data_IF_630322128599
#
_entry.id   IF_630322128599
#
_cell.length_a   1.000
_cell.length_b   1.000
_cell.length_c   1.000
_cell.angle_alpha   90.00
_cell.angle_beta   90.00
_cell.angle_gamma   90.00
#
_symmetry.space_group_name_H-M   'P 1'
#
loop_
_entity.id
_entity.type
_entity.pdbx_description
1 polymer ?
#
# COMPACT_ATOMS: atom_id res chain seq x y z
N UNK A 1 -7.88 4.64 9.22
CA UNK A 1 -7.62 5.06 11.27
C UNK A 1 -5.67 4.82 10.37
N UNK A 2 -5.23 5.32 10.66
CA UNK A 2 -3.61 5.65 10.10
C UNK A 2 -2.71 5.62 11.45
N UNK A 3 -1.37 4.98 11.73
CA UNK A 3 -0.90 5.06 12.48
C UNK A 3 -0.21 6.22 13.15
N UNK A 4 -0.32 6.74 14.15
CA UNK A 4 -0.03 7.88 14.43
C UNK A 4 1.76 7.51 14.56
N UNK A 5 2.96 8.28 13.99
CA UNK A 5 4.13 7.16 14.63
C UNK A 5 4.88 8.92 15.02
N UNK A 6 5.38 8.77 16.49
CA UNK A 6 6.27 9.62 17.30
C UNK A 6 7.67 9.51 17.08
N UNK A 7 8.36 10.33 16.44
CA UNK A 7 9.79 10.03 16.60
C UNK A 7 10.09 11.42 15.94
N UNK A 8 12.00 11.63 16.54
CA UNK A 8 12.86 12.33 16.44
C UNK A 8 12.58 13.03 14.49
N UNK A 9 12.93 13.98 14.55
CA UNK A 9 13.20 14.61 13.09
C UNK A 9 14.76 14.29 12.66
N UNK A 10 14.86 13.39 11.44
CA UNK A 10 16.68 12.70 10.58
C UNK A 10 17.30 14.07 10.71
N UNK A 11 16.71 15.39 10.75
CA UNK A 11 17.87 16.53 10.38
C UNK A 11 18.39 17.05 11.19
N UNK A 12 17.04 17.59 12.20
CA UNK A 12 17.64 18.23 14.07
C UNK A 12 17.13 17.53 14.97
N UNK A 13 16.64 16.53 14.85
CA UNK A 13 16.10 15.67 16.14
C UNK A 13 15.30 16.02 17.23
N UNK A 14 14.42 17.23 16.52
CA UNK A 14 13.47 17.91 17.38
C UNK A 14 11.94 16.72 17.11
N UNK A 15 10.80 16.48 17.74
CA UNK A 15 9.83 15.15 18.04
C UNK A 15 8.80 15.73 16.89
N UNK A 16 8.78 14.88 15.98
CA UNK A 16 7.97 14.99 14.97
C UNK A 16 6.68 14.05 14.79
N UNK A 17 5.24 14.12 15.01
CA UNK A 17 4.63 13.07 14.23
C UNK A 17 4.16 12.96 12.73
N UNK A 18 4.11 11.34 12.08
CA UNK A 18 3.97 11.49 11.21
C UNK A 18 2.43 10.31 10.86
N UNK A 19 2.35 10.06 9.91
CA UNK A 19 1.54 8.75 9.75
C UNK A 19 2.42 7.54 8.77
N UNK A 20 1.84 5.99 9.49
CA UNK A 20 2.38 5.30 8.52
C UNK A 20 2.39 5.38 6.67
N UNK A 21 2.16 5.84 6.08
CA UNK A 21 1.93 6.20 4.47
C UNK A 21 2.49 7.00 4.40
N UNK A 22 3.00 8.07 4.83
CA UNK A 22 4.07 9.27 4.85
C UNK A 22 5.11 8.47 4.54
N UNK A 23 5.98 9.14 3.52
CA UNK A 23 7.29 9.14 2.88
C UNK A 23 8.14 10.78 2.72
N UNK A 24 7.80 11.85 2.45
CA UNK A 24 8.20 13.28 2.51
C UNK A 24 7.90 13.78 4.46
N UNK A 25 8.78 13.69 4.48
CA UNK A 25 8.50 14.68 5.77
C UNK A 25 9.58 15.60 5.89
N UNK A 26 8.40 16.88 6.39
CA UNK A 26 8.97 18.35 6.34
C UNK A 26 8.84 18.52 7.75
N UNK A 27 10.03 19.38 8.38
CA UNK A 27 10.05 19.58 9.70
C UNK A 27 9.45 21.10 10.16
N UNK A 28 8.50 21.28 11.44
CA UNK A 28 8.26 22.54 11.29
C UNK A 28 9.34 23.02 12.12
N UNK A 29 10.20 22.32 12.67
CA UNK A 29 11.60 23.39 13.42
C UNK A 29 12.68 23.35 12.36
N UNK A 30 13.29 22.64 11.40
CA UNK A 30 14.67 23.52 10.74
C UNK A 30 14.44 23.38 9.26
N UNK A 31 12.86 23.06 9.29
CA UNK A 31 12.39 22.77 7.71
C UNK A 31 12.84 22.25 6.52
N UNK A 32 14.22 21.21 7.26
CA UNK A 32 15.04 20.26 6.15
C UNK A 32 13.71 19.52 5.71
N UNK A 33 13.59 19.09 4.10
CA UNK A 33 12.65 18.14 3.83
C UNK A 33 13.62 16.65 3.69
N UNK A 34 13.15 15.65 4.07
CA UNK A 34 13.70 14.26 4.27
C UNK A 34 12.44 13.37 3.63
N UNK A 35 12.95 12.19 3.23
CA UNK A 35 12.10 11.10 2.63
C UNK A 35 12.69 9.75 3.05
N UNK A 36 11.72 9.23 3.58
CA UNK A 36 11.80 8.08 4.52
C UNK A 36 11.84 6.46 3.34
N UNK A 37 12.81 6.06 3.32
CA UNK A 37 13.12 4.69 2.93
C UNK A 37 12.05 3.92 2.83
N UNK A 38 11.45 3.03 1.59
CA UNK A 38 10.38 2.02 2.12
C UNK A 38 11.22 0.77 2.69
N UNK A 39 10.72 0.27 3.92
CA UNK A 39 11.47 -0.69 4.28
C UNK A 39 9.74 -1.77 4.00
N UNK A 40 9.92 -3.51 3.92
CA UNK A 40 9.57 -4.52 3.86
C UNK A 40 8.58 -4.76 5.23
N UNK A 41 9.53 -4.36 6.18
CA UNK A 41 8.95 -4.85 7.26
C UNK A 41 8.73 -3.64 8.27
N UNK A 42 8.17 -2.43 8.35
CA UNK A 42 8.58 -1.43 9.82
C UNK A 42 8.91 -1.76 11.11
N UNK A 43 8.92 -1.27 11.75
CA UNK A 43 8.65 -2.12 13.24
C UNK A 43 8.37 -0.58 14.02
N UNK A 44 7.41 -0.65 15.03
CA UNK A 44 7.06 0.16 16.16
C UNK A 44 7.05 -0.38 17.11
N UNK A 45 6.91 0.49 18.02
CA UNK A 45 6.63 0.06 19.55
C UNK A 45 5.20 0.81 20.34
N UNK A 46 4.49 -0.14 21.14
CA UNK A 46 3.45 0.61 21.79
C UNK A 46 4.09 1.29 22.90
N UNK A 47 4.12 2.86 23.26
CA UNK A 47 4.67 3.64 24.29
C UNK A 47 4.49 3.08 25.27
N UNK A 48 5.44 2.35 26.06
CA UNK A 48 5.89 1.80 27.64
C UNK A 48 4.79 2.65 28.51
N UNK A 49 4.46 2.07 29.92
CA UNK A 49 4.10 2.77 30.59
C UNK A 49 4.21 2.11 31.84
N UNK A 50 5.85 2.06 31.84
CA UNK A 50 6.07 1.08 33.04
C UNK A 50 5.87 1.52 34.08
N UNK A 51 5.40 0.50 35.63
CA UNK A 51 5.75 1.41 37.26
C UNK A 51 7.44 1.46 37.44
N UNK A 52 7.48 2.30 38.33
CA UNK A 52 8.77 2.89 38.86
C UNK A 52 9.83 1.87 39.29
N UNK A 53 9.15 0.62 39.50
CA UNK A 53 10.33 -0.02 39.91
C UNK A 53 10.14 -1.34 39.21
N UNK A 54 9.89 -1.29 37.56
CA UNK A 54 10.28 -2.01 36.37
C UNK A 54 11.20 -1.44 36.15
N UNK A 55 12.72 -1.89 35.93
CA UNK A 55 13.44 -1.36 34.96
C UNK A 55 13.15 -2.05 33.80
N UNK A 56 13.71 -0.76 32.57
CA UNK A 56 13.56 -0.65 31.20
C UNK A 56 14.55 -1.48 30.43
N UNK A 57 14.93 -2.43 31.01
CA UNK A 57 16.66 -3.32 30.33
C UNK A 57 15.90 -4.97 30.77
N UNK A 58 14.51 -4.91 31.95
CA UNK A 58 13.67 -5.91 32.18
C UNK A 58 13.07 -6.28 31.35
N UNK A 59 12.29 -5.38 30.14
CA UNK A 59 11.34 -5.49 29.45
C UNK A 59 11.24 -5.97 28.53
N UNK A 60 10.60 -6.71 27.86
CA UNK A 60 10.77 -7.55 26.62
C UNK A 60 9.12 -7.05 26.00
N UNK A 61 9.31 -7.56 24.66
CA UNK A 61 8.62 -6.99 23.51
C UNK A 61 8.18 -8.29 22.69
N UNK A 62 6.93 -8.26 22.44
CA UNK A 62 6.29 -9.10 22.30
C UNK A 62 5.57 -8.99 20.71
N UNK A 63 5.81 -9.32 19.59
CA UNK A 63 5.79 -8.78 18.26
C UNK A 63 4.44 -9.13 17.69
N UNK A 64 3.89 -8.13 17.08
CA UNK A 64 2.44 -8.22 16.23
C UNK A 64 2.05 -8.43 15.04
N UNK A 65 1.87 -8.36 14.33
CA UNK A 65 1.98 -8.38 13.14
C UNK A 65 0.43 -7.71 12.32
N UNK A 66 0.41 -6.40 11.76
CA UNK A 66 -0.53 -5.29 11.70
C UNK A 66 -0.75 -5.98 10.03
N UNK A 67 -2.11 -5.71 9.84
CA UNK A 67 -2.14 -5.98 8.51
C UNK A 67 -3.10 -4.96 7.84
N UNK A 68 -2.52 -3.57 7.03
CA UNK A 68 -3.38 -2.72 6.78
C UNK A 68 -3.81 -2.58 5.45
N UNK A 69 -5.58 -2.78 4.85
CA UNK A 69 -4.98 -2.79 3.05
C UNK A 69 -6.30 -3.39 2.28
N UNK A 70 -6.18 -3.05 1.36
CA UNK A 70 -7.69 -3.65 0.79
C UNK A 70 -7.33 -5.17 0.19
N UNK A 71 -8.49 -6.13 0.36
CA UNK A 71 -8.25 -7.74 0.05
C UNK A 71 -9.15 -7.55 -1.35
N UNK A 72 -8.82 -8.23 -2.40
CA UNK A 72 -10.19 -8.57 -3.44
C UNK A 72 -9.65 -9.57 -3.64
N UNK A 73 -10.46 -10.40 -3.79
CA UNK A 73 -10.75 -12.11 -4.29
C UNK A 73 -12.16 -12.15 -5.04
N UNK A 74 -11.65 -13.05 -5.68
CA UNK A 74 -12.66 -14.10 -7.34
C UNK A 74 -12.96 -14.69 -6.12
N UNK A 75 -14.21 -15.32 -5.80
CA UNK A 75 -14.76 -16.27 -5.47
C UNK A 75 -16.27 -17.24 -5.82
N UNK A 76 -16.80 -18.00 -6.45
CA UNK A 76 -17.39 -18.73 -6.89
C UNK A 76 -17.78 -17.50 -8.53
N UNK A 77 -18.68 -16.81 -8.65
CA UNK A 77 -18.76 -16.17 -9.69
C UNK A 77 -18.95 -14.29 -9.32
N UNK A 78 -17.99 -14.08 -8.24
CA UNK A 78 -18.40 -12.53 -7.75
C UNK A 78 -16.58 -11.98 -7.58
N UNK A 79 -16.67 -10.70 -7.80
CA UNK A 79 -15.57 -10.25 -7.24
C UNK A 79 -15.98 -9.17 -6.19
N UNK A 80 -15.24 -9.80 -4.97
CA UNK A 80 -15.53 -9.03 -3.75
C UNK A 80 -14.13 -8.50 -3.57
N UNK A 81 -14.43 -7.41 -2.85
CA UNK A 81 -13.45 -6.76 -1.86
C UNK A 81 -14.01 -6.16 -0.49
N UNK A 82 -12.86 -5.78 -0.29
CA UNK A 82 -12.67 -5.65 1.52
C UNK A 82 -11.18 -4.58 2.14
N UNK A 83 -11.39 -3.63 3.06
CA UNK A 83 -10.85 -3.14 3.32
C UNK A 83 -10.10 -3.62 4.59
N UNK A 84 -9.02 -4.04 5.33
CA UNK A 84 -9.29 -4.97 6.60
C UNK A 84 -7.96 -3.78 7.42
N UNK A 85 -7.92 -3.82 8.59
CA UNK A 85 -7.01 -3.46 9.81
C UNK A 85 -6.88 -4.54 10.62
N UNK A 86 -6.45 -4.63 11.17
CA UNK A 86 -6.09 -5.80 11.99
C UNK A 86 -4.85 -6.23 11.76
N UNK A 87 -4.29 -6.94 13.87
CA UNK A 87 -3.11 -6.85 14.50
C UNK A 87 -3.42 -8.41 14.69
N UNK A 88 -2.13 -9.53 14.64
CA UNK A 88 -2.33 -10.68 15.64
C UNK A 88 -1.23 -11.17 16.21
N UNK A 89 -1.06 -11.64 17.09
CA UNK A 89 0.29 -12.09 17.57
C UNK A 89 1.33 -12.73 16.61
N UNK A 90 2.70 -12.50 16.53
CA UNK A 90 3.45 -12.84 15.61
C UNK A 90 4.14 -14.01 15.96
N UNK A 91 4.34 -14.72 17.50
CA UNK A 91 4.61 -15.75 18.05
C UNK A 91 4.16 -16.91 18.54
N UNK A 92 4.06 -17.53 18.61
CA UNK A 92 3.65 -18.89 18.93
C UNK A 92 3.12 -18.82 20.51
N UNK A 93 2.19 -18.25 21.45
CA UNK A 93 1.79 -18.34 22.64
C UNK A 93 0.35 -18.45 22.59
N UNK A 94 -0.06 -19.06 23.64
CA UNK A 94 -1.83 -19.16 24.25
C UNK A 94 -1.83 -18.07 25.43
N UNK A 95 -0.90 -17.70 25.61
CA UNK A 95 -1.10 -17.01 26.73
C UNK A 95 -1.23 -15.15 26.82
N UNK A 96 -0.66 -14.83 25.52
CA UNK A 96 -1.02 -13.49 25.01
C UNK A 96 -2.53 -12.92 24.30
N UNK A 97 -3.09 -11.80 24.50
CA UNK A 97 -3.83 -11.31 23.53
C UNK A 97 -4.11 -11.87 22.15
N UNK A 98 -4.59 -12.66 21.29
CA UNK A 98 -4.41 -12.66 19.89
C UNK A 98 -3.96 -11.61 19.00
N UNK A 99 -4.97 -10.58 19.64
CA UNK A 99 -4.86 -9.00 18.65
C UNK A 99 -4.35 -8.03 19.50
N UNK A 100 -3.66 -6.84 19.06
CA UNK A 100 -4.12 -5.30 19.97
C UNK A 100 -5.13 -4.49 20.08
N UNK A 101 -6.04 -5.01 19.21
CA UNK A 101 -7.35 -4.22 19.03
C UNK A 101 -7.19 -3.36 18.73
N UNK A 102 -7.65 -1.99 18.99
CA UNK A 102 -7.31 -0.52 18.08
C UNK A 102 -6.54 0.52 19.13
N UNK A 103 -5.59 -0.24 19.99
CA UNK A 103 -4.44 0.09 20.87
C UNK A 103 -3.58 1.02 19.45
N UNK A 104 -3.15 0.68 18.84
CA UNK A 104 -2.55 0.88 17.63
C UNK A 104 -2.83 2.16 16.72
N UNK A 105 -3.78 2.39 16.61
CA UNK A 105 -4.75 3.40 16.24
C UNK A 105 -5.21 4.79 17.15
N UNK A 106 -5.11 4.26 18.32
CA UNK A 106 -5.86 5.19 19.39
C UNK A 106 -4.14 5.74 20.48
N UNK A 107 -3.18 5.01 19.65
CA UNK A 107 -1.74 5.73 20.85
C UNK A 107 -0.74 6.13 19.95
N UNK A 108 0.23 7.31 19.88
CA UNK A 108 1.19 7.20 18.97
C UNK A 108 1.96 6.48 19.79
N UNK A 109 2.36 5.44 18.62
CA UNK A 109 3.46 4.43 18.50
C UNK A 109 4.98 5.14 18.35
N UNK A 110 6.18 4.52 18.42
CA UNK A 110 7.28 4.68 18.09
C UNK A 110 7.89 4.00 17.10
N UNK A 111 8.82 4.27 16.08
CA UNK A 111 9.75 3.68 15.54
C UNK A 111 10.81 2.46 16.74
N UNK A 112 11.26 1.77 16.11
CA UNK A 112 12.21 0.39 17.16
C UNK A 112 13.56 1.44 16.59
N UNK A 113 14.23 1.94 17.88
CA UNK A 113 15.16 2.28 17.12
C UNK A 113 16.52 1.59 18.62
N UNK A 114 18.15 1.98 17.86
CA UNK A 114 18.79 1.64 19.45
C UNK A 114 18.29 2.49 20.41
N UNK A 115 17.77 3.19 20.62
CA UNK A 115 17.44 3.57 21.54
C UNK A 115 16.26 2.91 22.37
N UNK A 116 15.57 1.84 22.11
CA UNK A 116 14.55 0.79 22.54
C UNK A 116 15.40 -0.08 23.92
N UNK A 117 15.33 0.35 24.83
CA UNK A 117 15.73 -0.33 26.19
C UNK A 117 14.92 -1.67 26.40
N UNK A 118 15.71 -2.65 26.80
CA UNK A 118 14.63 -4.32 26.33
C UNK A 118 14.81 -5.41 25.53
N UNK A 119 14.72 -6.33 25.31
CA UNK A 119 14.93 -7.65 24.34
C UNK A 119 13.41 -7.84 23.56
N UNK A 120 13.78 -8.53 22.30
CA UNK A 120 12.79 -8.22 21.58
C UNK A 120 12.29 -9.92 21.51
N UNK A 121 10.96 -10.52 21.38
CA UNK A 121 11.10 -11.70 21.17
C UNK A 121 10.82 -11.70 19.93
N UNK A 122 11.39 -12.87 19.30
CA UNK A 122 11.62 -13.82 17.64
C UNK A 122 10.04 -13.75 17.70
N UNK A 123 10.21 -13.19 16.30
CA UNK A 123 8.87 -13.87 15.36
C UNK A 123 8.99 -14.43 15.04
N UNK A 124 7.82 -16.16 15.00
CA UNK A 124 7.85 -17.48 15.23
C UNK A 124 6.64 -17.46 13.96
N UNK A 125 6.07 -16.71 13.80
CA UNK A 125 4.76 -16.31 12.76
C UNK A 125 5.43 -15.57 11.71
N UNK A 126 5.71 -16.26 9.82
CA UNK A 126 6.00 -15.67 8.94
C UNK A 126 5.37 -14.47 8.72
N UNK A 127 5.91 -13.22 8.04
CA UNK A 127 5.00 -11.80 8.00
C UNK A 127 3.89 -12.67 6.99
N UNK A 128 4.28 -13.09 5.95
CA UNK A 128 3.17 -13.51 4.74
C UNK A 128 1.88 -14.09 5.29
N UNK A 129 1.89 -15.09 6.44
CA UNK A 129 0.87 -15.84 7.08
C UNK A 129 -0.43 -14.61 7.45
N UNK A 130 0.18 -13.11 7.64
CA UNK A 130 -0.91 -12.04 7.92
C UNK A 130 -1.97 -12.26 6.74
N UNK A 131 -1.31 -12.30 5.63
CA UNK A 131 -2.57 -12.25 4.37
C UNK A 131 -3.59 -13.57 4.82
N UNK A 132 -2.96 -14.82 4.79
CA UNK A 132 -4.00 -15.57 5.34
C UNK A 132 -4.75 -15.62 6.20
N UNK A 133 -4.47 -14.73 7.64
CA UNK A 133 -5.69 -14.71 8.35
C UNK A 133 -6.43 -13.59 8.14
N UNK A 134 -5.94 -12.37 7.45
CA UNK A 134 -6.98 -11.44 6.79
C UNK A 134 -7.54 -12.07 5.81
N UNK A 135 -7.33 -12.83 4.85
CA UNK A 135 -7.80 -13.33 4.14
C UNK A 135 -9.50 -14.51 5.28
N UNK A 136 -9.05 -15.19 6.45
CA UNK A 136 -10.17 -15.44 6.86
C UNK A 136 -10.63 -14.89 7.49
N UNK A 137 -10.31 -13.56 7.94
CA UNK A 137 -11.40 -12.79 7.87
C UNK A 137 -12.71 -12.47 7.38
N UNK A 138 -12.22 -12.09 6.00
CA UNK A 138 -12.62 -12.14 4.83
C UNK A 138 -13.74 -12.84 4.74
N UNK A 139 -14.13 -14.42 4.84
CA UNK A 139 -14.59 -15.64 4.53
C UNK A 139 -15.44 -15.39 5.67
N UNK A 140 -15.43 -15.11 7.06
CA UNK A 140 -16.39 -15.08 8.06
C UNK A 140 -17.57 -14.15 7.95
N UNK A 141 -17.60 -13.01 7.08
CA UNK A 141 -18.74 -12.24 6.66
C UNK A 141 -19.53 -12.53 5.10
N UNK A 142 -18.67 -13.69 4.48
CA UNK A 142 -19.55 -14.55 3.71
C UNK A 142 -20.33 -15.37 3.61
N UNK A 143 -21.51 -15.27 3.00
CA UNK A 143 -22.95 -16.34 3.10
C UNK A 143 -22.49 -17.32 2.29
N UNK A 144 -21.73 -17.76 1.20
CA UNK A 144 -21.18 -18.08 0.83
C UNK A 144 -19.74 -19.17 1.23
N UNK A 145 -19.82 -19.77 2.09
CA UNK A 145 -18.34 -20.22 2.67
C UNK A 145 -17.66 -21.12 1.83
N UNK A 146 -18.45 -21.72 1.22
CA UNK A 146 -18.41 -23.22 0.06
C UNK A 146 -17.82 -22.69 -1.36
N UNK A 147 -17.74 -21.41 -1.68
CA UNK A 147 -17.83 -21.65 -3.42
C UNK A 147 -15.96 -21.40 -3.38
N UNK A 148 -15.30 -21.63 -3.93
CA UNK A 148 -14.36 -21.92 -4.73
C UNK A 148 -13.46 -20.62 -4.99
N UNK A 149 -12.41 -20.19 -4.63
CA UNK A 149 -11.33 -19.11 -4.39
C UNK A 149 -10.39 -19.42 -5.59
N UNK A 150 -10.75 -18.66 -6.73
CA UNK A 150 -9.79 -18.66 -8.09
C UNK A 150 -8.45 -17.49 -7.94
N UNK A 151 -8.97 -16.46 -6.80
CA UNK A 151 -8.03 -15.34 -7.03
C UNK A 151 -7.76 -14.35 -6.19
N UNK A 152 -6.60 -14.39 -5.42
CA UNK A 152 -6.60 -13.09 -4.35
C UNK A 152 -5.60 -11.97 -4.46
N UNK A 153 -5.88 -10.68 -4.30
CA UNK A 153 -5.04 -9.84 -4.17
C UNK A 153 -4.83 -8.85 -3.13
N UNK A 154 -3.54 -8.73 -2.36
CA UNK A 154 -3.79 -7.05 -2.23
C UNK A 154 -3.09 -5.96 -2.46
N UNK A 155 -4.28 -5.31 -2.24
CA UNK A 155 -3.90 -3.84 -2.99
C UNK A 155 -3.63 -2.38 -1.82
N UNK A 156 -2.73 -1.68 -2.47
CA UNK A 156 -2.57 -0.38 -1.11
C UNK A 156 -2.30 -0.87 0.48
N UNK A 157 -1.92 -2.27 0.55
CA UNK A 157 -1.36 -2.87 1.60
C UNK A 157 0.03 -2.35 2.38
N UNK A 158 0.01 -2.42 3.67
CA UNK A 158 0.99 -2.32 4.60
C UNK A 158 1.01 -3.09 5.42
N UNK A 159 1.99 -3.50 5.90
CA UNK A 159 2.61 -5.07 6.79
C UNK A 159 3.61 -3.97 7.72
N UNK A 160 3.50 -4.10 8.92
CA UNK A 160 4.30 -3.79 9.67
C UNK A 160 3.91 -4.58 11.37
N UNK A 161 5.29 -4.82 11.93
CA UNK A 161 5.78 -4.95 12.82
C UNK A 161 5.33 -4.20 14.62
N UNK A 162 4.30 -4.45 15.07
CA UNK A 162 4.23 -3.73 16.33
C UNK A 162 4.05 -4.30 18.04
N UNK A 163 5.47 -4.24 18.63
CA UNK A 163 5.51 -4.55 19.96
C UNK A 163 4.90 -4.15 20.71
N UNK A 164 3.99 -4.93 21.80
CA UNK A 164 3.79 -4.79 23.22
C UNK A 164 4.94 -5.07 24.23
N UNK A 165 5.09 -3.92 24.62
CA UNK A 165 6.13 -3.94 25.71
C UNK A 165 5.13 -4.85 26.71
N UNK A 166 6.04 -5.47 27.47
CA UNK A 166 5.92 -6.51 28.47
C UNK A 166 6.71 -6.39 29.70
N UNK A 167 6.57 -7.09 31.10
CA UNK A 167 7.25 -6.91 32.46
C UNK A 167 7.06 -8.02 33.35
N UNK A 168 8.18 -8.41 34.06
CA UNK A 168 7.65 -9.05 34.93
C UNK A 168 7.77 -8.45 36.41
N UNK A 169 6.79 -9.12 37.15
CA UNK A 169 6.27 -8.56 38.43
C UNK A 169 5.99 -9.72 39.59
N UNK A 170 6.71 -10.27 40.52
CA UNK A 170 6.30 -11.11 41.12
C UNK A 170 5.60 -12.63 40.89
N UNK A 171 6.21 -13.22 39.78
CA UNK A 171 5.80 -14.37 39.31
C UNK A 171 4.56 -14.34 38.48
N UNK A 172 4.77 -12.75 37.73
CA UNK A 172 3.37 -13.00 36.83
C UNK A 172 3.73 -11.96 35.67
N UNK A 173 3.16 -12.31 34.37
CA UNK A 173 3.73 -11.00 33.24
C UNK A 173 2.59 -10.32 32.87
N UNK A 174 2.39 -9.31 32.89
CA UNK A 174 2.00 -7.77 32.87
C UNK A 174 2.15 -7.08 31.81
N UNK A 175 0.96 -6.54 30.80
CA UNK A 175 0.86 -5.77 29.50
C UNK A 175 1.55 -4.36 30.40
N UNK A 176 2.57 -4.30 28.92
CA UNK A 176 3.53 -2.82 29.67
C UNK A 176 2.84 -1.42 29.42
N UNK A 177 1.81 -1.59 28.79
CA UNK A 177 0.70 -0.43 28.67
C UNK A 177 -0.21 -0.34 29.27
N UNK A 178 -1.38 -1.24 29.98
CA UNK A 178 -2.48 -1.80 30.56
C UNK A 178 -1.99 -2.31 31.95
N UNK A 179 -1.13 -2.39 32.10
CA UNK A 179 -0.74 -3.41 33.81
C UNK A 179 -2.18 -4.69 33.48
N UNK A 180 -2.47 -4.92 32.70
CA UNK A 180 -3.11 -6.24 32.89
C UNK A 180 -2.30 -7.33 32.72
N UNK A 181 -2.72 -8.41 33.52
CA UNK A 181 -1.95 -10.00 33.52
C UNK A 181 -2.16 -10.46 32.49
N UNK A 182 -1.53 -10.88 31.91
CA UNK A 182 -1.19 -11.64 30.62
C UNK A 182 -0.84 -13.21 30.61
N UNK A 183 -0.08 -13.85 32.14
CA UNK A 183 -0.14 -14.94 32.47
C UNK A 183 1.19 -15.14 33.66
N UNK A 184 1.02 -16.07 33.77
CA UNK A 184 2.46 -16.92 34.65
C UNK A 184 3.96 -16.33 34.04
N UNK A 185 4.99 -16.62 35.12
CA UNK A 185 6.70 -15.84 34.52
C UNK A 185 7.15 -16.91 34.14
N UNK A 186 6.57 -18.18 33.97
CA UNK A 186 7.09 -19.24 33.15
C UNK A 186 6.65 -19.19 31.70
N UNK A 187 5.37 -18.40 31.39
CA UNK A 187 5.29 -18.00 29.61
C UNK A 187 6.55 -16.71 29.20
N UNK A 188 6.82 -16.25 30.45
CA UNK A 188 8.10 -14.76 30.27
C UNK A 188 9.55 -15.91 30.12
N UNK A 189 9.54 -17.38 30.92
CA UNK A 189 10.43 -18.33 30.53
C UNK A 189 10.82 -18.48 28.96
N UNK A 190 9.25 -19.11 28.67
CA UNK A 190 9.23 -19.15 27.30
C UNK A 190 9.88 -18.58 26.25
N UNK A 191 8.72 -16.69 26.29
CA UNK A 191 9.96 -15.66 25.54
C UNK A 191 11.63 -15.46 25.43
N UNK A 192 11.69 -15.92 26.72
CA UNK A 192 12.81 -15.82 27.18
C UNK A 192 14.30 -16.80 26.73
N UNK A 193 13.63 -17.78 26.02
CA UNK A 193 14.10 -18.90 24.85
C UNK A 193 14.69 -18.22 23.66
N UNK A 194 14.07 -17.42 23.16
CA UNK A 194 14.28 -16.82 21.95
C UNK A 194 13.99 -15.59 21.85
N UNK A 195 14.95 -14.78 23.10
CA UNK A 195 15.36 -13.11 22.58
C UNK A 195 16.33 -12.89 21.80
N UNK A 196 16.00 -11.87 21.24
CA UNK A 196 17.28 -10.94 20.21
C UNK A 196 17.39 -9.81 20.64
N UNK A 197 18.31 -9.30 20.34
CA UNK A 197 19.25 -7.49 20.34
C UNK A 197 18.00 -7.53 19.44
N UNK A 198 18.03 -5.77 19.74
CA UNK A 198 18.29 -4.36 18.84
C UNK A 198 18.93 -4.88 17.44
N UNK A 199 18.20 -4.76 16.01
CA UNK A 199 19.16 -4.77 15.05
C UNK A 199 19.25 -3.31 14.41
N UNK A 200 20.49 -3.00 13.56
CA UNK A 200 20.41 -1.56 12.93
C UNK A 200 19.36 -1.76 11.73
N UNK A 201 19.06 -3.07 11.23
CA UNK A 201 18.43 -2.69 10.28
C UNK A 201 17.04 -2.66 10.18
N UNK A 202 16.75 -2.58 11.67
CA UNK A 202 15.24 -2.62 11.80
C UNK A 202 14.73 -0.86 11.99
N UNK A 203 16.11 -0.15 11.94
CA UNK A 203 15.70 1.64 12.26
C UNK A 203 14.97 1.76 10.73
N UNK A 204 14.09 3.20 11.36
CA UNK A 204 13.57 3.73 9.78
C UNK A 204 15.03 4.42 9.11
N UNK A 205 15.26 4.01 7.65
CA UNK A 205 16.04 5.35 7.00
C UNK A 205 15.16 5.98 6.34
N UNK A 206 16.07 7.75 6.36
CA UNK A 206 16.18 8.68 5.73
C UNK A 206 17.02 9.25 5.05
N UNK A 207 16.76 9.63 3.29
CA UNK A 207 17.25 9.98 2.44
C UNK A 207 17.35 11.65 2.47
N UNK A 208 18.43 12.30 1.89
CA UNK A 208 17.68 13.72 1.69
C UNK A 208 17.32 13.75 0.34
N UNK A 209 16.46 15.05 0.50
CA UNK A 209 15.53 15.62 -0.39
C UNK A 209 15.89 16.21 -1.58
N UNK A 210 17.10 16.05 -1.91
CA UNK A 210 18.59 16.73 -2.85
C UNK A 210 18.32 15.70 -4.49
N UNK A 211 17.67 16.53 -5.32
CA UNK A 211 17.71 15.65 -7.13
C UNK A 211 18.91 14.84 -7.13
N UNK A 212 19.60 14.24 -7.43
CA UNK A 212 20.59 13.29 -7.81
C UNK A 212 21.90 14.35 -9.31
N UNK A 213 20.80 14.66 -9.42
CA UNK A 213 21.29 15.10 -11.28
C UNK A 213 21.85 16.66 -11.02
N UNK A 214 20.88 17.47 -10.46
CA UNK A 214 21.49 19.00 -10.39
C UNK A 214 21.43 19.15 -8.98
N UNK A 215 21.22 18.77 -8.04
CA UNK A 215 21.25 19.17 -6.33
C UNK A 215 20.47 20.14 -5.53
N UNK A 216 19.47 20.11 -6.63
CA UNK A 216 18.30 21.61 -6.56
C UNK A 216 17.01 20.48 -5.17
N UNK A 217 16.43 21.17 -4.49
CA UNK A 217 15.38 20.75 -3.84
C UNK A 217 13.83 20.25 -3.99
N UNK A 218 13.68 18.66 -4.08
CA UNK A 218 12.61 18.29 -4.32
C UNK A 218 11.57 18.28 -3.26
N UNK A 219 10.29 17.97 -4.42
CA UNK A 219 9.19 18.36 -3.99
C UNK A 219 7.96 17.46 -3.99
N UNK A 220 7.40 17.84 -3.17
CA UNK A 220 5.84 16.54 -3.51
C UNK A 220 4.85 16.55 -1.91
N UNK A 221 3.74 15.56 -2.34
CA UNK A 221 3.02 15.41 -0.98
C UNK A 221 3.54 14.44 -0.40
N UNK A 222 3.16 14.34 1.14
CA UNK A 222 3.84 13.72 2.20
C UNK A 222 3.55 11.94 1.58
N UNK A 223 2.42 11.47 1.06
CA UNK A 223 2.48 10.19 0.63
C UNK A 223 3.26 9.76 -0.87
N UNK A 224 3.53 10.71 -1.11
CA UNK A 224 4.02 10.60 -2.54
C UNK A 224 5.32 9.89 -2.84
N UNK A 225 4.88 8.86 -3.96
CA UNK A 225 6.04 7.64 -3.99
C UNK A 225 7.33 8.71 -5.21
N UNK A 226 6.76 9.81 -5.67
CA UNK A 226 6.92 10.32 -6.97
C UNK A 226 7.17 11.61 -6.43
N UNK A 227 9.03 12.38 -6.59
CA UNK A 227 9.36 13.34 -6.04
C UNK A 227 9.10 14.56 -7.29
N UNK A 228 9.35 15.94 -7.34
CA UNK A 228 9.79 16.38 -8.96
C UNK A 228 10.68 17.36 -7.92
N UNK A 229 12.04 17.18 -9.02
CA UNK A 229 12.72 18.19 -8.81
C UNK A 229 12.28 19.84 -9.47
N UNK A 230 12.68 20.53 -8.33
CA UNK A 230 12.43 22.05 -8.68
C UNK A 230 13.41 23.29 -9.71
N UNK A 231 14.39 22.16 -10.05
CA UNK A 231 15.75 22.90 -10.57
C UNK A 231 15.23 22.27 -11.92
N UNK A 232 15.41 20.42 -12.25
CA UNK A 232 15.75 19.83 -13.68
C UNK A 232 14.07 19.35 -14.16
N UNK A 233 13.42 19.89 -13.08
CA UNK A 233 11.71 19.67 -13.38
C UNK A 233 11.98 17.76 -13.55
N UNK A 234 12.34 17.04 -13.36
CA UNK A 234 12.67 15.69 -13.46
C UNK A 234 12.23 15.00 -12.29
N UNK A 235 11.66 13.75 -12.84
CA UNK A 235 10.61 12.87 -11.80
C UNK A 235 11.40 11.96 -10.98
N UNK A 236 11.60 11.45 -9.73
CA UNK A 236 12.17 10.67 -8.71
C UNK A 236 11.48 9.79 -8.14
N UNK A 237 11.64 8.30 -8.17
CA UNK A 237 11.47 7.46 -7.28
C UNK A 237 12.56 6.65 -6.45
N UNK A 238 12.40 6.29 -5.16
CA UNK A 238 13.16 5.67 -3.99
C UNK A 238 12.87 4.16 -4.57
N UNK A 239 13.72 3.74 -5.33
CA UNK A 239 14.23 2.60 -4.57
C UNK A 239 15.49 1.64 -4.05
N UNK A 240 15.43 1.30 -2.76
CA UNK A 240 16.61 0.98 -2.62
C UNK A 240 17.18 1.83 -1.47
N UNK A 241 16.69 2.94 -1.10
CA UNK A 241 17.45 3.64 -0.37
C UNK A 241 17.94 5.09 -1.35
N UNK A 242 17.84 4.70 -2.79
CA UNK A 242 18.33 6.00 -3.68
C UNK A 242 17.11 6.29 -4.84
N UNK A 243 17.33 7.61 -5.23
CA UNK A 243 16.42 8.34 -5.80
C UNK A 243 16.89 7.72 -7.39
N UNK A 244 15.88 6.92 -8.41
CA UNK A 244 16.12 6.79 -10.11
C UNK A 244 15.11 7.86 -10.62
N UNK A 245 15.69 7.82 -11.64
CA UNK A 245 14.59 8.70 -12.85
C UNK A 245 13.26 7.90 -12.89
N UNK A 246 12.79 8.90 -13.05
CA UNK A 246 11.40 8.28 -13.94
C UNK A 246 10.55 8.64 -14.77
N UNK A 247 10.57 8.12 -16.16
CA UNK A 247 10.10 8.80 -16.83
C UNK A 247 8.62 8.76 -16.77
N UNK A 248 7.77 9.65 -17.44
CA UNK A 248 6.09 9.49 -17.25
C UNK A 248 5.53 10.04 -18.76
N UNK A 249 4.22 9.87 -19.03
CA UNK A 249 3.55 10.43 -20.24
C UNK A 249 2.25 11.22 -19.32
N UNK A 250 2.07 11.95 -20.59
CA UNK A 250 0.78 12.29 -20.25
C UNK A 250 -0.48 12.29 -21.03
N UNK A 251 -1.75 12.34 -21.15
CA UNK A 251 -2.64 12.54 -22.38
C UNK A 251 -3.30 13.75 -22.01
N UNK A 252 -2.54 14.40 -23.49
CA UNK A 252 -3.04 16.05 -23.65
C UNK A 252 -4.63 16.03 -23.45
N UNK A 253 -4.46 17.58 -22.73
CA UNK A 253 -6.13 17.48 -21.94
C UNK A 253 -6.88 18.26 -23.37
N UNK A 254 -8.75 17.77 -23.20
CA UNK A 254 -9.87 18.60 -23.94
C UNK A 254 -9.72 19.83 -24.02
N UNK A 255 -9.82 20.39 -22.36
CA UNK A 255 -10.07 22.13 -22.22
C UNK A 255 -8.71 22.39 -22.09
N UNK A 256 -9.08 23.68 -21.67
CA UNK A 256 -7.70 24.65 -21.29
C UNK A 256 -6.88 23.96 -19.60
N UNK A 257 -7.74 23.63 -18.60
CA UNK A 257 -7.44 23.56 -17.64
C UNK A 257 -8.02 21.76 -17.33
N UNK A 258 -6.74 21.14 -16.52
CA UNK A 258 -6.58 19.92 -16.14
C UNK A 258 -6.51 19.61 -14.80
N UNK A 259 -6.65 18.89 -13.95
CA UNK A 259 -6.50 17.93 -13.01
C UNK A 259 -5.62 16.79 -13.54
N UNK A 260 -4.62 16.24 -13.16
CA UNK A 260 -3.55 15.51 -13.86
C UNK A 260 -3.82 14.23 -12.62
N UNK A 261 -4.40 13.21 -13.06
CA UNK A 261 -3.85 12.01 -12.20
C UNK A 261 -3.41 10.97 -12.42
N UNK A 262 -2.59 10.10 -11.86
CA UNK A 262 -1.67 9.41 -12.05
C UNK A 262 -2.08 7.78 -12.29
N UNK A 263 -1.51 7.49 -12.89
CA UNK A 263 -1.92 5.75 -13.35
C UNK A 263 -0.97 4.92 -14.04
N UNK A 264 -0.84 3.81 -13.32
CA UNK A 264 0.06 2.53 -13.89
C UNK A 264 -0.40 2.53 -15.17
N UNK A 265 0.15 2.30 -16.55
CA UNK A 265 -0.41 1.61 -17.58
C UNK A 265 1.12 0.60 -17.74
N UNK A 266 -0.33 -0.52 -17.82
CA UNK A 266 0.86 -1.86 -17.86
C UNK A 266 0.17 -2.60 -19.03
N UNK A 267 1.42 -3.02 -19.61
CA UNK A 267 1.25 -4.26 -20.82
C UNK A 267 1.72 -5.29 -20.12
N UNK A 268 0.95 -6.53 -20.31
CA UNK A 268 1.33 -8.21 -19.54
C UNK A 268 2.02 -8.65 -20.31
N UNK A 269 2.84 -9.50 -20.13
CA UNK A 269 3.10 -10.85 -21.19
C UNK A 269 2.16 -12.08 -20.13
N UNK A 270 1.31 -12.11 -21.08
CA UNK A 270 0.87 -13.23 -20.62
C UNK A 270 1.11 -14.53 -21.58
N UNK A 271 2.21 -15.89 -20.87
CA UNK A 271 2.71 -17.36 -21.02
C UNK A 271 1.85 -17.84 -21.73
N UNK A 272 0.38 -17.89 -21.46
CA UNK A 272 -0.67 -18.76 -22.00
C UNK A 272 -1.51 -18.12 -23.94
N UNK A 273 -0.78 -16.69 -23.95
CA UNK A 273 -0.97 -16.63 -25.27
C UNK A 273 -2.91 -16.41 -25.19
N UNK A 274 -3.44 -16.23 -24.26
CA UNK A 274 -4.62 -16.11 -23.88
C UNK A 274 -5.26 -14.82 -23.98
N UNK A 275 -4.45 -13.49 -23.81
CA UNK A 275 -4.41 -12.28 -23.91
C UNK A 275 -3.52 -11.28 -24.37
N UNK A 276 -3.25 -10.98 -25.63
CA UNK A 276 -2.43 -10.45 -26.20
C UNK A 276 -2.67 -8.92 -26.79
N UNK A 277 -3.62 -9.13 -27.18
CA UNK A 277 -4.38 -7.88 -27.79
C UNK A 277 -5.40 -7.48 -27.16
N UNK A 278 -6.32 -6.30 -27.47
CA UNK A 278 -7.25 -5.88 -26.87
C UNK A 278 -8.76 -6.29 -27.31
N UNK A 279 -8.46 -6.98 -28.54
CA UNK A 279 -9.11 -7.67 -29.04
C UNK A 279 -9.77 -9.33 -28.44
N UNK A 280 -8.28 -9.72 -27.90
CA UNK A 280 -8.53 -10.86 -27.11
C UNK A 280 -9.21 -10.29 -25.71
N UNK A 281 -9.11 -9.27 -25.48
CA UNK A 281 -9.60 -8.83 -23.66
C UNK A 281 -11.09 -8.86 -23.68
N UNK A 282 -11.28 -8.20 -24.99
CA UNK A 282 -12.90 -8.18 -25.39
C UNK A 282 -13.56 -9.62 -25.74
N UNK A 283 -13.02 -10.93 -26.61
CA UNK A 283 -13.31 -11.44 -26.65
C UNK A 283 -13.77 -12.26 -25.45
N UNK A 284 -12.80 -12.27 -24.46
CA UNK A 284 -12.78 -13.15 -23.50
C UNK A 284 -13.63 -12.27 -22.29
N UNK A 285 -13.61 -11.49 -21.97
CA UNK A 285 -14.48 -10.45 -21.32
C UNK A 285 -15.83 -10.17 -21.74
N UNK A 286 -16.45 -10.68 -23.13
CA UNK A 286 -17.70 -10.12 -23.29
C UNK A 286 -18.03 -9.02 -23.99
N UNK A 287 -17.16 -8.71 -24.09
CA UNK A 287 -17.52 -6.64 -23.95
C UNK A 287 -18.84 -6.92 -25.48
N UNK A 288 -19.59 -5.79 -25.40
CA UNK A 288 -20.66 -5.80 -26.43
C UNK A 288 -20.16 -4.46 -27.11
N UNK A 289 -19.03 -4.80 -27.54
CA UNK A 289 -18.37 -4.25 -28.89
C UNK A 289 -18.15 -4.73 -29.99
N UNK A 290 -18.43 -4.18 -31.36
CA UNK A 290 -17.80 -4.99 -32.61
C UNK A 290 -16.01 -4.62 -32.38
N UNK A 291 -15.30 -5.69 -32.67
CA UNK A 291 -14.29 -5.91 -32.84
C UNK A 291 -13.66 -6.00 -33.97
N UNK A 292 -12.64 -4.48 -34.22
CA UNK A 292 -12.23 -4.10 -35.69
C UNK A 292 -10.53 -5.05 -35.98
N UNK A 293 -10.15 -4.47 -36.87
CA UNK A 293 -8.94 -4.90 -37.06
C UNK A 293 -7.60 -4.25 -36.04
N UNK A 294 -7.95 -3.06 -36.15
CA UNK A 294 -6.97 -1.87 -34.98
C UNK A 294 -7.32 -2.66 -33.74
N UNK A 295 -8.21 -3.20 -33.45
CA UNK A 295 -8.18 -4.15 -32.10
C UNK A 295 -7.08 -4.97 -32.05
N UNK A 296 -7.16 -6.04 -33.04
CA UNK A 296 -6.30 -7.22 -32.81
C UNK A 296 -4.47 -6.32 -33.11
N UNK A 297 -4.62 -6.08 -34.03
CA UNK A 297 -3.26 -4.67 -33.70
C UNK A 297 -2.45 -4.27 -32.49
N UNK A 298 -3.74 -3.55 -31.91
CA UNK A 298 -2.90 -3.21 -30.37
C UNK A 298 -2.96 -4.23 -29.42
N UNK A 299 -2.22 -4.03 -29.04
CA UNK A 299 -1.39 -5.08 -27.54
C UNK A 299 -2.52 -4.45 -26.31
N UNK A 300 -2.74 -6.00 -25.57
CA UNK A 300 -3.70 -5.53 -23.77
C UNK A 300 -2.78 -4.82 -23.62
N UNK A 301 -3.28 -3.84 -22.72
CA UNK A 301 -2.85 -2.80 -21.97
C UNK A 301 -3.88 -2.63 -20.69
N UNK A 302 -3.25 -2.82 -19.26
CA UNK A 302 -3.96 -2.47 -18.45
C UNK A 302 -4.34 -0.87 -17.94
N UNK A 303 -5.24 -0.06 -17.31
CA UNK A 303 -4.53 1.21 -16.91
C UNK A 303 -5.25 1.14 -15.54
N UNK A 304 -4.63 1.79 -14.42
CA UNK A 304 -4.49 0.77 -13.37
C UNK A 304 -3.64 1.95 -12.23
N UNK A 305 -4.93 2.85 -11.25
CA UNK A 305 -4.68 4.04 -10.41
C UNK A 305 -3.41 3.69 -9.96
N UNK A 306 -2.74 4.70 -10.08
CA UNK A 306 -1.46 4.97 -9.46
C UNK A 306 -1.32 5.73 -8.09
N UNK A 307 -2.82 5.60 -7.13
CA UNK A 307 -3.16 6.21 -5.92
C UNK A 307 -3.96 5.51 -5.69
N UNK A 308 -4.18 5.25 -4.01
CA UNK A 308 -5.15 4.37 -3.23
C UNK A 308 -6.51 5.10 -3.60
N UNK A 309 -7.69 3.87 -3.37
CA UNK A 309 -8.57 4.77 -4.10
C UNK A 309 -9.43 3.44 -2.91
N UNK A 310 -11.09 3.60 -2.35
CA UNK A 310 -12.02 2.57 -1.68
C UNK A 310 -11.95 1.50 -2.52
N UNK A 311 -11.87 0.58 -2.34
CA UNK A 311 -12.15 -0.33 -3.11
C UNK A 311 -12.80 -0.71 -4.34
N UNK A 312 -14.15 -0.20 -4.19
CA UNK A 312 -14.93 -0.56 -5.29
C UNK A 312 -14.95 0.40 -6.47
N UNK A 313 -14.54 1.88 -5.82
CA UNK A 313 -14.04 2.84 -6.70
C UNK A 313 -12.60 2.55 -7.45
N UNK A 314 -11.98 2.07 -6.89
CA UNK A 314 -10.28 1.17 -7.55
C UNK A 314 -10.87 0.69 -8.64
N UNK A 315 -11.76 -0.05 -8.42
CA UNK A 315 -12.17 -1.53 -9.54
C UNK A 315 -12.79 -0.30 -10.56
N UNK A 316 -13.61 -0.52 -10.06
CA UNK A 316 -14.38 0.61 -11.21
C UNK A 316 -13.86 1.47 -12.30
N UNK A 317 -12.90 2.33 -11.85
CA UNK A 317 -11.75 3.25 -12.44
C UNK A 317 -10.89 2.28 -13.11
N UNK A 318 -10.39 1.48 -12.85
CA UNK A 318 -9.52 0.19 -13.61
C UNK A 318 -10.10 -0.59 -14.52
N UNK A 319 -11.48 -1.04 -14.25
CA UNK A 319 -12.37 -1.70 -15.46
C UNK A 319 -12.70 -0.40 -16.60
N UNK A 320 -12.89 0.57 -16.08
CA UNK A 320 -13.80 1.49 -17.33
C UNK A 320 -12.49 2.27 -18.03
N UNK A 321 -11.44 2.25 -17.54
CA UNK A 321 -10.53 3.02 -18.47
C UNK A 321 -9.23 1.78 -18.92
N UNK A 322 -9.32 0.69 -19.00
CA UNK A 322 -8.70 -0.55 -19.38
C UNK A 322 -10.08 -1.25 -20.32
N UNK A 323 -10.84 -0.94 -20.25
CA UNK A 323 -12.15 -1.33 -21.54
C UNK A 323 -12.31 -0.09 -22.76
N UNK A 324 -12.63 1.43 -21.69
CA UNK A 324 -12.12 2.12 -23.10
C UNK A 324 -10.84 2.77 -23.27
N UNK A 325 -9.53 1.60 -23.50
CA UNK A 325 -8.14 2.64 -23.84
C UNK A 325 -7.98 2.39 -25.24
N UNK A 326 -9.43 2.07 -26.53
CA UNK A 326 -8.89 3.09 -27.29
C UNK A 326 -9.80 4.16 -27.66
N UNK A 327 -10.29 4.84 -26.63
CA UNK A 327 -11.31 6.11 -26.75
C UNK A 327 -10.37 7.14 -26.22
N UNK A 328 -9.05 7.47 -25.79
CA UNK A 328 -8.33 8.20 -25.69
C UNK A 328 -7.04 8.29 -26.39
N UNK A 329 -6.63 9.37 -26.49
CA UNK A 329 -5.42 10.00 -27.19
C UNK A 329 -4.32 9.16 -26.72
N UNK A 330 -3.05 8.81 -27.52
CA UNK A 330 -1.89 8.11 -27.12
C UNK A 330 -1.08 8.87 -26.31
N UNK A 331 -0.47 8.58 -25.03
CA UNK A 331 -0.01 9.85 -23.94
C UNK A 331 1.35 9.68 -24.49
N UNK A 332 2.05 11.23 -24.75
CA UNK A 332 2.21 11.69 -25.08
C UNK A 332 3.87 12.57 -23.92
N UNK A 333 5.12 12.64 -24.29
CA UNK A 333 5.77 13.70 -23.35
C UNK A 333 5.27 15.05 -23.53
N UNK A 334 4.57 15.64 -22.76
CA UNK A 334 4.55 16.89 -22.09
C UNK A 334 4.70 17.02 -20.77
N UNK A 335 4.68 18.87 -20.57
CA UNK A 335 4.93 18.92 -19.15
C UNK A 335 3.89 19.13 -18.45
N UNK A 336 3.59 18.70 -17.49
CA UNK A 336 2.10 18.81 -16.39
C UNK A 336 2.94 19.32 -15.09
N UNK A 337 2.96 20.93 -15.61
CA UNK A 337 3.75 21.52 -13.97
C UNK A 337 2.51 21.98 -12.79
N UNK A 338 2.92 22.02 -12.12
CA UNK A 338 2.42 22.90 -10.78
C UNK A 338 1.29 22.07 -10.03
N UNK A 339 0.44 22.49 -9.12
CA UNK A 339 -0.73 21.63 -8.12
C UNK A 339 -1.61 20.95 -8.73
N UNK A 340 -1.80 21.06 -9.82
CA UNK A 340 -3.05 20.11 -10.47
C UNK A 340 -2.89 19.00 -10.77
N UNK A 341 -1.19 18.17 -10.44
CA UNK A 341 -0.65 17.02 -10.18
C UNK A 341 -1.51 16.33 -8.91
N UNK A 342 -2.02 15.18 -8.81
CA UNK A 342 -2.61 14.21 -7.72
C UNK A 342 -1.06 12.95 -7.89
N UNK A 343 -0.90 13.29 -6.58
CA UNK A 343 0.17 12.08 -6.07
C UNK A 343 0.49 10.76 -6.82
N UNK A 344 1.31 10.22 -6.72
CA UNK A 344 1.40 8.82 -6.64
C UNK A 344 1.29 7.88 -5.66
N UNK A 345 0.55 7.35 -5.05
CA UNK A 345 0.75 6.88 -3.82
C UNK A 345 0.49 5.21 -3.64
N UNK A 346 0.13 4.64 -4.69
CA UNK A 346 0.22 3.19 -4.68
C UNK A 346 1.53 2.73 -6.08
N UNK A 347 2.75 2.01 -5.70
CA UNK A 347 3.10 1.64 -6.55
C UNK A 347 2.91 0.33 -7.57
N UNK A 348 3.74 0.21 -8.64
CA UNK A 348 3.40 -0.18 -9.86
C UNK A 348 3.54 -1.74 -9.48
N UNK A 349 4.39 -2.23 -8.57
CA UNK A 349 4.28 -3.45 -8.41
C UNK A 349 2.79 -4.28 -7.52
N UNK A 350 2.31 -3.25 -6.87
CA UNK A 350 0.38 -3.62 -6.27
C UNK A 350 -0.08 -3.84 -7.30
N UNK A 351 0.17 -2.55 -8.58
CA UNK A 351 -0.49 -2.49 -9.71
C UNK A 351 -0.90 -3.59 -10.15
N UNK A 352 0.22 -4.23 -10.34
CA UNK A 352 0.77 -5.64 -11.35
C UNK A 352 -0.38 -6.85 -10.39
N UNK A 353 -0.41 -7.08 -9.06
CA UNK A 353 -1.34 -7.80 -8.60
C UNK A 353 -3.05 -7.55 -9.28
N UNK A 354 -3.26 -5.85 -9.11
CA UNK A 354 -4.55 -6.54 -9.54
C UNK A 354 -5.23 -6.65 -10.82
N UNK A 355 -4.13 -7.30 -11.76
CA UNK A 355 -4.82 -7.40 -13.06
C UNK A 355 -5.39 -8.28 -13.38
N UNK A 356 -5.39 -9.51 -12.54
CA UNK A 356 -6.47 -10.60 -12.92
C UNK A 356 -7.92 -10.31 -12.10
N UNK A 357 -7.77 -9.44 -11.20
CA UNK A 357 -9.04 -8.69 -10.37
C UNK A 357 -9.59 -7.72 -11.15
N UNK A 358 -9.27 -7.06 -12.29
CA UNK A 358 -9.58 -6.20 -13.34
C UNK A 358 -9.99 -6.78 -14.68
N UNK A 359 -9.25 -8.07 -14.73
CA UNK A 359 -9.56 -8.29 -15.69
C UNK A 359 -10.89 -9.57 -15.65
N UNK A 360 -11.21 -9.43 -14.38
CA UNK A 360 -12.47 -10.73 -14.00
C UNK A 360 -13.74 -9.73 -14.06
N UNK A 361 -13.27 -8.44 -13.32
CA UNK A 361 -14.25 -7.64 -13.08
C UNK A 361 -14.61 -6.96 -14.19
N UNK A 362 -13.75 -6.99 -15.41
CA UNK A 362 -13.90 -6.20 -16.64
C UNK A 362 -15.31 -7.24 -17.49
N UNK A 363 -15.16 -8.43 -16.76
CA UNK A 363 -16.38 -9.52 -17.95
C UNK A 363 -17.46 -9.20 -17.99
N UNK A 364 -18.76 -9.19 -18.95
CA UNK A 364 -20.29 -9.16 -18.86
C UNK A 364 -20.57 -10.73 -18.96
N UNK A 365 -19.21 -11.77 -19.18
CA UNK A 365 -19.78 -13.18 -18.37
C UNK A 365 -18.61 -13.82 -17.99
N UNK A 366 -18.76 -13.83 -16.36
CA UNK A 366 -17.42 -14.12 -15.51
C UNK A 366 -17.27 -15.71 -15.82
N UNK A 367 -17.81 -16.64 -16.03
CA UNK A 367 -17.79 -17.82 -16.33
C UNK A 367 -16.55 -18.24 -17.00
N UNK A 368 -16.35 -17.61 -18.99
CA UNK A 368 -15.66 -17.79 -19.49
C UNK A 368 -14.18 -17.66 -19.05
N UNK A 369 -14.26 -16.35 -18.17
CA UNK A 369 -12.84 -15.78 -17.92
C UNK A 369 -12.13 -16.65 -16.39
N UNK A 370 -13.01 -17.66 -15.76
CA UNK A 370 -13.10 -18.01 -14.64
C UNK A 370 -12.22 -19.67 -15.24
N UNK A 371 -13.02 -20.30 -16.13
CA UNK A 371 -12.71 -20.92 -16.54
C UNK A 371 -10.62 -21.01 -16.96
N UNK A 372 -10.56 -19.91 -17.95
CA UNK A 372 -9.21 -19.34 -18.00
C UNK A 372 -8.38 -18.61 -16.96
N UNK A 373 -8.84 -18.59 -15.57
CA UNK A 373 -7.89 -17.39 -15.20
C UNK A 373 -6.74 -18.40 -14.26
N UNK A 374 -6.90 -19.39 -13.93
CA UNK A 374 -5.77 -20.35 -13.85
C UNK A 374 -4.56 -20.48 -14.46
N UNK A 375 -5.26 -20.62 -16.11
CA UNK A 375 -4.17 -20.32 -16.93
C UNK A 375 -3.20 -19.85 -17.35
N UNK A 376 -4.26 -18.21 -17.44
CA UNK A 376 -3.46 -17.14 -17.76
C UNK A 376 -2.60 -16.99 -16.57
N UNK A 377 -1.22 -16.10 -17.14
CA UNK A 377 -0.11 -15.96 -16.14
C UNK A 377 0.94 -14.84 -16.17
N UNK A 378 0.35 -13.95 -16.21
CA UNK A 378 1.41 -12.63 -15.95
C UNK A 378 2.96 -12.46 -15.20
N UNK A 379 3.57 -12.69 -15.90
CA UNK A 379 5.12 -12.94 -15.66
C UNK A 379 5.97 -11.44 -15.79
N UNK A 380 5.77 -11.12 -16.69
CA UNK A 380 6.86 -9.93 -16.93
C UNK A 380 5.90 -8.36 -17.26
N UNK A 381 6.21 -7.45 -16.75
CA UNK A 381 4.87 -6.01 -17.12
C UNK A 381 5.73 -5.54 -17.39
N UNK A 382 5.41 -4.56 -18.80
CA UNK A 382 6.20 -3.24 -18.98
C UNK A 382 5.37 -2.47 -18.32
N UNK A 383 5.64 -1.63 -17.39
CA UNK A 383 5.02 -0.21 -16.58
C UNK A 383 5.32 1.03 -17.17
N UNK A 384 4.35 1.88 -17.00
CA UNK A 384 4.82 3.41 -17.37
C UNK A 384 3.73 3.83 -16.54
N UNK A 385 4.37 4.98 -16.22
CA UNK A 385 3.34 5.96 -15.51
C UNK A 385 3.03 7.15 -16.61
N UNK A 386 1.48 7.13 -16.32
CA UNK A 386 1.07 7.82 -17.24
C UNK A 386 -0.13 8.57 -16.35
N UNK A 387 -0.49 9.93 -16.97
CA UNK A 387 -0.90 11.25 -16.39
C UNK A 387 -2.54 11.01 -16.84
N UNK A 388 -3.42 10.72 -16.71
CA UNK A 388 -4.92 11.58 -17.17
C UNK A 388 -5.48 12.48 -17.08
N UNK A 389 -6.13 13.96 -18.01
CA UNK A 389 -6.41 14.92 -17.39
C UNK A 389 -8.00 14.70 -17.33
N UNK A 390 -8.47 15.10 -15.90
CA UNK A 390 -9.32 15.28 -15.40
C UNK A 390 -9.83 16.95 -15.67
N UNK A 391 -11.04 16.93 -15.51
CA UNK A 391 -11.70 18.78 -15.04
C UNK A 391 -12.35 18.44 -13.74
N UNK A 392 -12.25 19.57 -13.07
CA UNK A 392 -12.99 19.58 -11.65
C UNK A 392 -14.57 19.87 -11.71
N UNK A 393 -15.26 19.28 -11.53
CA UNK A 393 -17.12 19.33 -11.64
C UNK A 393 -17.62 19.72 -10.07
N UNK A 394 -16.58 19.67 -9.11
CA UNK A 394 -16.79 20.22 -8.00
C UNK A 394 -17.29 18.93 -7.05
N UNK A 395 -17.95 17.91 -7.41
CA UNK A 395 -17.90 17.23 -6.69
C UNK A 395 -17.40 16.11 -7.05
N UNK A 396 -17.27 15.67 -8.15
CA UNK A 396 -16.28 14.85 -8.94
C UNK A 396 -15.22 15.27 -10.14
N UNK A 397 -14.62 14.48 -10.17
CA UNK A 397 -13.36 14.43 -11.21
C UNK A 397 -13.73 13.94 -12.49
N UNK A 398 -14.15 14.23 -13.87
CA UNK A 398 -14.20 13.99 -14.76
C UNK A 398 -13.28 13.68 -15.87
N UNK A 399 -12.79 12.41 -16.69
CA UNK A 399 -11.44 12.52 -17.08
C UNK A 399 -12.51 12.36 -18.56
N UNK A 400 -11.53 13.86 -19.52
CA UNK A 400 -11.54 14.51 -20.44
C UNK A 400 -12.19 13.95 -21.75
N UNK A 401 -11.21 12.86 -21.77
CA UNK A 401 -11.47 12.22 -23.02
C UNK A 401 -12.53 10.90 -23.16
N UNK A 402 -12.83 10.01 -22.02
CA UNK A 402 -13.62 8.99 -21.66
C UNK A 402 -14.92 9.15 -20.90
N UNK A 403 -14.90 10.18 -19.71
CA UNK A 403 -16.02 10.34 -19.17
C UNK A 403 -15.69 9.83 -17.92
N UNK A 404 -14.59 8.91 -17.69
CA UNK A 404 -14.72 8.23 -16.48
C UNK A 404 -14.73 9.40 -15.19
N UNK A 405 -15.70 8.87 -13.93
CA UNK A 405 -15.78 9.89 -12.75
C UNK A 405 -15.33 9.20 -11.68
N UNK A 406 -14.52 10.31 -10.94
CA UNK A 406 -13.85 9.80 -9.29
C UNK A 406 -14.20 11.00 -8.76
N UNK A 407 -15.29 10.47 -7.66
CA UNK A 407 -15.73 11.04 -6.53
C UNK A 407 -14.28 12.09 -5.65
N UNK A 408 -14.22 13.49 -5.71
CA UNK A 408 -13.53 14.14 -4.91
C UNK A 408 -12.96 14.23 -3.36
N UNK A 409 -14.33 13.30 -2.76
CA UNK A 409 -14.11 12.88 -1.48
C UNK A 409 -13.28 11.67 -1.34
N UNK A 410 -13.17 10.35 -2.44
CA UNK A 410 -12.55 9.32 -2.64
C UNK A 410 -10.98 9.60 -2.96
N UNK A 411 -11.05 11.02 -3.53
CA UNK A 411 -9.24 11.18 -3.36
C UNK A 411 -8.82 11.90 -2.58
N UNK A 412 -9.65 12.40 -1.70
CA UNK A 412 -9.21 12.82 -0.20
C UNK A 412 -8.88 11.94 0.58
N UNK A 413 -10.29 11.08 0.82
CA UNK A 413 -9.99 9.63 1.22
C UNK A 413 -8.84 8.56 1.21
N UNK A 414 -8.40 8.43 -0.14
CA UNK A 414 -7.60 7.78 -0.39
C UNK A 414 -6.25 8.05 -0.19
N UNK A 415 -6.21 9.55 0.25
CA UNK A 415 -4.34 9.88 0.99
C UNK A 415 -4.37 9.54 2.34
N UNK A 416 -5.60 8.83 3.19
CA UNK A 416 -5.77 8.68 3.98
C UNK A 416 -5.84 6.96 4.23
N UNK A 417 -5.93 6.26 3.07
CA UNK A 417 -6.07 4.64 3.25
C UNK A 417 -4.76 4.12 2.93
#
# INVERSE_FOLDING_TARGET
MDLSIEQPCPSCGAEIVINEDDRLIRCEFCDVPSFRVRQKLPRYLLPPKLPSHIDEDGVFYIPYLRFKGCIYSIQGKEVLHRLIDTTRVGCDSGFVPASLGLRPQAMKVRPVTDHATGKFVRQTVKADSIFHEAAKITRIFTEDRKSHLYHRAFIGETISRIYLPAYRYSGMLYDGVTHQKLGLDTVAEEFGKSLLPFARDWEPRYISMLCPECGDVMHGSRETLVVVCSGCSRHWIEEGGTFHALGYLAVPPRESEAHYLPFWRIEPEDESGQLVSLADFFELTNQPVVIRRSHREQKMVFTIPAFKLNPALFLQTSRMLTVGQGSSPLPQQYDIAGDNVYPVTLPASEAAEALKTVLVASSVSIRKVLDLLSTIQFRTYRKKLIYLPFRDAGHDFIEQHTGVCIANAALRYGKKM
#
